data_IF_920052080159
#
_entry.id   IF_920052080159
#
_cell.length_a   1.000
_cell.length_b   1.000
_cell.length_c   1.000
_cell.angle_alpha   90.00
_cell.angle_beta   90.00
_cell.angle_gamma   90.00
#
_symmetry.space_group_name_H-M   'P 1'
#
loop_
_entity.id
_entity.type
_entity.pdbx_description
1 polymer ?
#
# COMPACT_ATOMS: atom_id res chain seq x y z
N UNK A 1 -3.76 9.57 18.25
CA UNK A 1 -4.97 10.38 17.79
C UNK A 1 -5.58 9.26 17.16
N UNK A 2 -6.98 8.37 17.51
CA UNK A 2 -7.74 7.43 16.60
C UNK A 2 -9.29 8.46 16.01
N UNK A 3 -9.32 8.01 14.83
CA UNK A 3 -10.42 9.22 13.86
C UNK A 3 -11.16 7.94 13.96
N UNK A 4 -12.56 8.97 14.08
CA UNK A 4 -13.82 8.42 13.92
C UNK A 4 -13.99 8.06 12.79
N UNK A 5 -15.37 7.58 12.37
CA UNK A 5 -15.97 6.98 11.34
C UNK A 5 -16.45 7.73 10.30
N UNK A 6 -16.56 8.99 10.45
CA UNK A 6 -16.59 10.00 8.92
C UNK A 6 -15.13 10.62 8.84
N UNK A 7 -14.37 10.72 9.74
CA UNK A 7 -13.11 11.38 9.61
C UNK A 7 -11.96 9.94 8.64
N UNK A 8 -12.67 9.05 8.91
CA UNK A 8 -11.92 8.17 8.24
C UNK A 8 -12.59 7.86 6.85
N UNK A 9 -13.65 8.06 6.67
CA UNK A 9 -14.22 8.08 5.41
C UNK A 9 -13.78 8.95 4.45
N UNK A 10 -13.54 10.12 4.91
CA UNK A 10 -12.87 11.27 4.67
C UNK A 10 -11.68 10.74 3.74
N UNK A 11 -10.79 10.41 5.08
CA UNK A 11 -9.32 9.78 4.68
C UNK A 11 -9.15 9.06 3.33
N UNK A 12 -10.33 8.15 3.37
CA UNK A 12 -10.54 6.79 2.60
C UNK A 12 -10.74 7.43 0.80
N UNK A 13 -11.30 8.70 0.94
CA UNK A 13 -11.71 9.44 -0.11
C UNK A 13 -10.11 9.96 -1.34
N UNK A 14 -9.33 10.24 -0.50
CA UNK A 14 -7.73 10.45 -1.06
C UNK A 14 -7.26 9.82 -2.71
N UNK A 15 -7.66 8.38 -2.55
CA UNK A 15 -7.35 7.57 -4.18
C UNK A 15 -8.14 8.50 -5.05
N UNK A 16 -9.17 8.56 -4.94
CA UNK A 16 -9.90 9.34 -5.58
C UNK A 16 -9.70 10.93 -6.05
N UNK A 17 -9.47 11.72 -5.23
CA UNK A 17 -8.57 12.93 -5.35
C UNK A 17 -7.35 12.78 -5.87
N UNK A 18 -6.50 11.92 -5.78
CA UNK A 18 -5.33 12.11 -6.50
C UNK A 18 -5.64 11.71 -7.79
N UNK A 19 -6.46 10.48 -8.28
CA UNK A 19 -6.87 10.25 -9.75
C UNK A 19 -7.62 11.64 -10.41
N UNK A 20 -7.96 12.53 -9.45
CA UNK A 20 -9.03 13.66 -10.52
C UNK A 20 -7.71 14.92 -10.69
N UNK A 21 -6.92 14.90 -9.45
CA UNK A 21 -5.69 15.65 -9.78
C UNK A 21 -4.93 15.48 -10.75
N UNK A 22 -4.21 14.25 -10.89
CA UNK A 22 -3.64 13.43 -11.79
C UNK A 22 -3.91 13.42 -13.63
N UNK A 23 -5.12 13.33 -13.32
CA UNK A 23 -6.05 13.40 -14.94
C UNK A 23 -6.07 15.06 -15.30
N UNK A 24 -5.91 15.82 -14.91
CA UNK A 24 -6.18 17.23 -14.73
C UNK A 24 -4.41 17.95 -15.04
N UNK A 25 -3.00 17.16 -15.07
CA UNK A 25 -1.87 17.35 -15.64
C UNK A 25 -1.56 16.40 -16.64
N UNK A 26 -2.29 15.46 -17.28
CA UNK A 26 -2.00 14.93 -18.17
C UNK A 26 -1.30 13.47 -18.07
N UNK A 27 -1.35 12.95 -16.71
CA UNK A 27 -0.19 12.03 -16.54
C UNK A 27 -0.49 10.65 -16.90
N UNK A 28 0.79 9.73 -16.80
CA UNK A 28 0.80 8.43 -17.17
C UNK A 28 -0.74 7.76 -16.57
N UNK A 29 -1.28 7.33 -17.70
CA UNK A 29 -2.67 6.59 -17.20
C UNK A 29 -2.52 5.48 -16.45
N UNK A 30 -1.90 4.83 -16.91
CA UNK A 30 -1.44 3.51 -15.83
C UNK A 30 -0.68 3.67 -14.53
N UNK A 31 0.13 5.07 -14.19
CA UNK A 31 0.25 5.28 -13.01
C UNK A 31 -0.95 6.02 -12.09
N UNK A 32 -1.60 6.69 -12.94
CA UNK A 32 -3.13 7.10 -12.27
C UNK A 32 -3.82 5.88 -11.87
N UNK A 33 -4.21 5.13 -12.75
CA UNK A 33 -5.05 3.79 -11.93
C UNK A 33 -3.97 3.16 -11.24
N UNK A 34 -3.15 2.84 -10.51
CA UNK A 34 -1.84 2.28 -10.02
C UNK A 34 -2.32 2.83 -8.75
N UNK A 35 -2.44 4.69 -8.79
CA UNK A 35 -2.08 5.29 -7.45
C UNK A 35 -3.93 5.46 -6.90
N UNK A 36 -5.03 4.88 -7.82
CA UNK A 36 -6.24 4.67 -7.75
C UNK A 36 -6.42 3.52 -7.08
N UNK A 37 -5.58 2.23 -6.96
CA UNK A 37 -6.24 1.38 -6.99
C UNK A 37 -5.28 0.90 -5.51
N UNK A 38 -4.29 1.73 -5.31
CA UNK A 38 -3.05 1.40 -4.29
C UNK A 38 -3.14 0.37 -2.73
N UNK A 39 -4.60 1.28 -2.50
CA UNK A 39 -5.54 0.53 -0.92
C UNK A 39 -6.58 -0.60 -1.51
N UNK A 40 -6.58 -1.32 -3.00
CA UNK A 40 -7.76 -2.14 -2.77
C UNK A 40 -6.53 -3.17 -1.98
N UNK A 41 -7.48 -4.30 -1.50
CA UNK A 41 -6.84 -5.45 -1.04
C UNK A 41 -7.25 -6.88 -1.66
N UNK A 42 -6.28 -7.91 -1.96
CA UNK A 42 -6.87 -8.69 -2.64
C UNK A 42 -7.98 -10.08 -2.14
N UNK A 43 -8.81 -9.60 -1.39
CA UNK A 43 -10.09 -10.34 -0.94
C UNK A 43 -11.33 -9.29 -1.20
N UNK A 44 -10.99 -8.33 -1.21
CA UNK A 44 -12.04 -7.70 -1.57
C UNK A 44 -12.48 -6.49 -0.48
N UNK A 45 -11.60 -7.02 0.82
CA UNK A 45 -12.11 -5.44 1.40
C UNK A 45 -11.46 -4.36 1.55
N UNK A 46 -10.73 -4.01 0.32
CA UNK A 46 -9.87 -2.84 -0.01
C UNK A 46 -10.93 -1.59 -0.31
N UNK A 47 -10.38 -0.60 -0.87
CA UNK A 47 -11.05 0.47 -1.27
C UNK A 47 -10.34 1.56 -2.13
N UNK A 48 -10.84 2.15 -3.24
CA UNK A 48 -12.02 2.61 -3.61
C UNK A 48 -13.09 1.72 -4.12
N UNK A 49 -12.93 0.96 -5.32
CA UNK A 49 -14.12 -0.23 -5.39
C UNK A 49 -14.16 -1.77 -5.12
N UNK A 50 -13.16 -1.85 -4.46
CA UNK A 50 -13.45 -3.31 -3.83
C UNK A 50 -12.92 -3.99 -4.59
N UNK A 51 -12.29 -4.02 -5.53
CA UNK A 51 -11.65 -5.11 -6.21
C UNK A 51 -10.88 -6.01 -5.43
N UNK A 52 -10.79 -7.10 -6.67
CA UNK A 52 -10.59 -8.39 -6.12
C UNK A 52 -9.28 -9.06 -7.12
N UNK A 53 -7.98 -9.73 -6.61
CA UNK A 53 -6.68 -10.19 -7.04
C UNK A 53 -6.96 -9.56 -8.58
N UNK A 54 -7.36 -10.05 -9.26
CA UNK A 54 -6.86 -9.98 -10.79
C UNK A 54 -7.51 -8.62 -11.42
N UNK A 55 -8.77 -8.33 -10.68
CA UNK A 55 -9.12 -7.16 -11.30
C UNK A 55 -8.24 -6.00 -10.55
N UNK A 56 -7.27 -6.04 -9.89
CA UNK A 56 -6.01 -4.77 -9.07
C UNK A 56 -5.00 -5.30 -10.29
N UNK A 57 -4.51 -3.84 -11.05
CA UNK A 57 -3.48 -3.78 -11.11
C UNK A 57 -2.34 -4.39 -10.78
N UNK A 58 -1.31 -5.47 -11.26
CA UNK A 58 0.27 -5.73 -10.83
C UNK A 58 0.52 -4.29 -9.96
N UNK A 59 1.03 -3.26 -10.37
CA UNK A 59 1.57 -2.03 -10.29
C UNK A 59 1.17 -1.97 -8.81
N UNK A 60 -0.33 -1.91 -8.65
CA UNK A 60 -1.06 -1.08 -7.55
C UNK A 60 -0.51 -2.58 -6.54
N UNK A 61 -0.56 -3.74 -6.72
CA UNK A 61 -0.26 -4.71 -5.52
C UNK A 61 0.99 -4.27 -5.24
N UNK A 62 1.34 -4.06 -5.58
CA UNK A 62 3.30 -3.62 -5.86
C UNK A 62 3.45 -2.40 -4.78
N UNK A 63 2.32 -1.56 -5.00
CA UNK A 63 2.25 -0.20 -4.01
C UNK A 63 1.88 -0.72 -2.88
N UNK A 64 0.77 -1.55 -2.82
CA UNK A 64 0.28 -1.73 -1.64
C UNK A 64 0.65 -2.24 -0.51
N UNK A 65 1.68 -2.95 -0.82
CA UNK A 65 2.65 -3.87 0.00
C UNK A 65 4.16 -3.09 0.24
N UNK A 66 4.41 -2.12 -0.90
CA UNK A 66 5.70 -1.37 -0.51
C UNK A 66 5.47 -0.13 0.69
N UNK A 67 3.75 0.28 0.19
CA UNK A 67 3.58 1.69 1.29
C UNK A 67 3.04 0.80 2.43
N UNK A 68 2.86 -0.40 2.45
CA UNK A 68 2.23 -1.01 4.02
C UNK A 68 4.07 -1.00 4.54
N UNK A 69 4.98 -1.72 3.89
CA UNK A 69 6.42 -1.74 4.61
C UNK A 69 6.92 -0.46 4.63
N UNK A 70 6.81 0.76 4.02
CA UNK A 70 7.18 1.98 4.35
C UNK A 70 6.32 2.54 5.44
N UNK A 71 5.31 2.65 5.80
CA UNK A 71 4.14 3.43 6.29
C UNK A 71 4.40 2.70 7.66
N UNK A 72 5.01 1.40 7.89
CA UNK A 72 5.26 1.07 9.26
C UNK A 72 6.47 0.88 10.07
N UNK A 73 7.62 1.09 8.97
CA UNK A 73 8.85 1.02 9.14
C UNK A 73 9.67 2.29 9.27
N UNK A 74 8.70 3.89 8.85
CA UNK A 74 9.28 5.02 8.95
C UNK A 74 8.60 5.67 10.21
N UNK A 75 9.36 6.36 10.86
CA UNK A 75 8.95 7.78 11.71
C UNK A 75 7.92 8.48 10.94
N UNK A 76 7.14 8.74 11.55
CA UNK A 76 5.74 9.49 11.30
C UNK A 76 5.35 10.55 12.29
N UNK A 77 5.20 12.03 12.09
CA UNK A 77 5.53 13.11 13.38
C UNK A 77 4.19 12.53 14.41
N UNK A 78 3.20 11.92 14.46
CA UNK A 78 2.14 10.93 15.21
C UNK A 78 2.44 9.67 15.56
N UNK A 79 3.59 9.09 15.33
CA UNK A 79 3.97 7.61 15.65
C UNK A 79 5.40 7.24 15.24
N UNK A 80 5.96 6.59 15.93
CA UNK A 80 7.23 6.05 16.17
C UNK A 80 7.24 4.89 14.93
N UNK A 81 8.14 4.73 14.73
CA UNK A 81 8.48 3.63 13.33
C UNK A 81 8.02 2.04 14.59
N UNK A 82 7.45 1.39 13.69
CA UNK A 82 7.17 -0.01 14.43
C UNK A 82 8.67 -1.02 14.45
N UNK A 83 9.74 -0.40 13.36
CA UNK A 83 10.77 -1.15 12.55
C UNK A 83 10.18 -1.93 11.44
N UNK A 84 11.56 -2.06 10.63
CA UNK A 84 11.46 -2.93 9.51
C UNK A 84 10.85 -4.55 9.89
N UNK A 85 11.13 -5.11 11.10
CA UNK A 85 10.91 -7.04 11.12
C UNK A 85 9.46 -6.92 11.47
N UNK A 86 8.45 -6.01 12.00
CA UNK A 86 7.41 -5.93 12.51
C UNK A 86 6.83 -5.57 10.97
N UNK A 87 7.14 -4.67 10.21
CA UNK A 87 6.55 -4.38 8.98
C UNK A 87 6.63 -5.97 7.92
N UNK A 88 7.99 -6.34 7.71
CA UNK A 88 7.69 -7.88 7.17
C UNK A 88 6.89 -9.22 7.63
N UNK A 89 6.81 -9.30 9.35
CA UNK A 89 5.50 -9.73 9.83
C UNK A 89 4.49 -9.37 9.33
N UNK A 90 4.14 -8.59 9.38
CA UNK A 90 2.34 -7.92 8.77
C UNK A 90 2.00 -8.62 7.40
N UNK A 91 3.12 -8.43 6.23
CA UNK A 91 2.82 -8.53 5.06
C UNK A 91 2.69 -10.08 4.85
N UNK A 92 3.71 -10.67 5.87
CA UNK A 92 3.71 -12.46 5.91
C UNK A 92 2.59 -12.69 5.91
N UNK A 93 2.24 -12.62 7.45
CA UNK A 93 0.63 -12.73 8.17
C UNK A 93 -0.36 -12.94 7.27
N UNK A 94 -0.37 -11.39 6.20
CA UNK A 94 -2.08 -11.19 5.23
C UNK A 94 -1.17 -11.67 4.02
N UNK A 95 -0.09 -12.60 3.73
CA UNK A 95 -0.07 -12.87 2.23
C UNK A 95 -1.18 -13.98 1.85
N UNK A 96 -1.68 -13.49 0.54
CA UNK A 96 -2.56 -14.65 0.40
C UNK A 96 -4.42 -14.18 0.49
N UNK A 97 -4.65 -13.19 1.65
CA UNK A 97 -5.51 -12.60 2.25
C UNK A 97 -5.57 -11.57 2.05
N UNK A 98 -4.88 -10.07 2.18
CA UNK A 98 -4.95 -9.04 1.98
C UNK A 98 -3.77 -8.62 0.77
N UNK A 99 -2.81 -9.34 0.80
CA UNK A 99 -1.57 -8.51 -0.52
C UNK A 99 -1.28 -9.93 -1.26
N UNK A 100 -1.23 -9.77 -2.41
CA UNK A 100 -0.55 -10.84 -3.16
C UNK A 100 0.42 -11.48 -3.03
N UNK A 101 0.60 -12.77 -2.69
CA UNK A 101 1.58 -13.62 -2.45
C UNK A 101 2.62 -13.51 -3.31
N UNK A 102 2.79 -13.61 -4.83
CA UNK A 102 3.97 -13.28 -5.55
C UNK A 102 5.02 -11.54 -5.00
N UNK A 103 3.74 -10.93 -4.92
CA UNK A 103 4.64 -9.28 -4.45
C UNK A 103 5.22 -9.35 -3.22
N UNK A 104 4.22 -10.29 -2.21
CA UNK A 104 4.67 -10.23 -0.57
C UNK A 104 6.22 -10.83 -0.53
N UNK A 105 6.13 -12.23 -1.67
CA UNK A 105 7.35 -13.44 -1.73
C UNK A 105 8.63 -12.09 -2.39
N UNK A 106 8.61 -11.69 -3.48
CA UNK A 106 9.70 -10.53 -3.75
C UNK A 106 9.91 -9.68 -2.71
N UNK A 107 8.88 -8.67 -1.77
CA UNK A 107 9.25 -8.45 -0.81
C UNK A 107 10.33 -8.53 0.41
N UNK A 108 9.76 -9.91 0.41
CA UNK A 108 10.57 -10.61 1.49
C UNK A 108 11.93 -10.67 1.09
N UNK A 109 11.97 -11.49 -0.17
CA UNK A 109 13.21 -11.85 -0.53
C UNK A 109 14.59 -10.48 -0.87
N UNK A 110 13.77 -9.42 -1.06
CA UNK A 110 14.65 -8.10 -1.06
C UNK A 110 14.74 -7.86 0.60
N UNK A 111 14.34 -8.28 1.39
CA UNK A 111 14.90 -7.37 2.69
C UNK A 111 15.91 -8.77 3.20
N UNK A 112 15.09 -9.67 3.09
CA UNK A 112 15.94 -11.07 3.67
C UNK A 112 17.17 -11.96 2.85
N UNK A 113 16.85 -11.79 1.86
CA UNK A 113 18.11 -12.28 0.80
C UNK A 113 19.19 -11.13 0.45
N UNK A 114 18.92 -10.31 -0.30
CA UNK A 114 19.30 -9.38 -0.82
C UNK A 114 19.90 -8.42 0.09
N UNK A 115 19.63 -8.35 1.20
CA UNK A 115 19.97 -7.58 1.99
C UNK A 115 19.44 -6.00 1.77
N UNK A 116 18.57 -5.25 1.16
CA UNK A 116 18.19 -3.93 1.00
C UNK A 116 17.75 -3.14 2.94
N UNK A 117 17.92 -2.32 2.99
CA UNK A 117 18.46 -1.61 3.91
C UNK A 117 17.36 -0.53 3.48
N UNK A 118 16.21 0.85 4.43
CA UNK A 118 16.09 1.52 4.19
C UNK A 118 17.73 2.48 4.63
N UNK A 119 17.53 3.82 3.93
CA UNK A 119 18.95 4.49 4.04
C UNK A 119 18.41 5.34 5.25
N UNK A 120 19.59 5.35 6.43
CA UNK A 120 19.15 6.59 7.39
C UNK A 120 19.17 8.06 6.82
N UNK A 121 17.65 8.77 6.83
CA UNK A 121 17.39 10.05 6.76
C UNK A 121 17.85 10.79 7.74
#
# INVERSE_FOLDING_TARGET
>A
MKLNDIEYAMIKSHPEVARKILKQVDFIPTVVDMVYQHHERIDGSGYPEKLKRDDILIEARILAVADTVEAMASHRPYRAALGIEKALEEIKNQRGILYDEAVVDACLKLFLEKGFQFKET
#
